data_IF_031490068306
#
_entry.id   IF_031490068306
#
_cell.length_a   1.000
_cell.length_b   1.000
_cell.length_c   1.000
_cell.angle_alpha   90.00
_cell.angle_beta   90.00
_cell.angle_gamma   90.00
#
_symmetry.space_group_name_H-M   'P 1'
#
loop_
_entity.id
_entity.type
_entity.pdbx_description
1 polymer ?
#
# COMPACT_ATOMS: atom_id res chain seq x y z
N UNK A 1 -6.44 31.14 10.57
CA UNK A 1 -7.85 31.59 10.09
C UNK A 1 -8.66 31.46 10.67
N UNK A 2 -8.79 32.36 11.17
CA UNK A 2 -10.57 32.67 12.47
C UNK A 2 -11.19 33.89 11.74
N UNK A 3 -12.01 33.19 10.77
CA UNK A 3 -13.34 33.45 10.35
C UNK A 3 -14.49 33.44 11.42
N UNK A 4 -15.19 34.23 12.03
CA UNK A 4 -16.43 34.89 12.69
C UNK A 4 -16.96 33.43 13.08
N UNK A 5 -17.04 32.97 14.20
CA UNK A 5 -17.94 32.40 14.96
C UNK A 5 -18.72 33.40 15.56
N UNK A 6 -19.48 34.11 14.81
CA UNK A 6 -20.97 35.48 15.53
C UNK A 6 -21.47 34.56 16.28
N UNK A 7 -20.89 35.21 17.87
CA UNK A 7 -21.85 35.13 19.00
C UNK A 7 -23.48 34.84 18.69
N UNK A 8 -23.96 34.34 18.78
CA UNK A 8 -25.41 34.20 19.04
C UNK A 8 -26.05 35.14 19.83
N UNK A 9 -27.15 35.72 19.25
CA UNK A 9 -27.73 37.56 20.30
C UNK A 9 -28.56 36.39 21.30
N UNK A 10 -28.19 36.89 22.24
CA UNK A 10 -28.65 36.59 23.75
C UNK A 10 -30.60 36.76 23.60
N UNK A 11 -31.07 35.62 23.63
CA UNK A 11 -32.84 35.66 24.12
C UNK A 11 -32.92 35.35 25.21
N UNK A 12 -33.28 37.01 25.53
CA UNK A 12 -33.99 37.18 26.77
C UNK A 12 -35.66 36.68 27.26
N UNK A 13 -35.85 35.74 28.32
CA UNK A 13 -36.84 34.88 28.39
C UNK A 13 -38.37 35.98 28.43
N UNK A 14 -39.09 35.95 28.04
CA UNK A 14 -40.17 37.04 27.78
C UNK A 14 -41.72 36.22 28.22
N UNK A 15 -42.35 37.13 29.30
CA UNK A 15 -43.79 36.64 29.46
C UNK A 15 -44.87 37.69 29.30
N UNK A 16 -46.22 36.69 28.16
CA UNK A 16 -47.00 37.79 27.84
C UNK A 16 -48.30 38.24 29.12
N UNK A 17 -48.61 37.87 30.52
CA UNK A 17 -48.84 38.36 31.36
C UNK A 17 -47.89 40.24 31.38
N UNK A 18 -46.60 40.34 31.20
CA UNK A 18 -46.51 41.32 31.95
C UNK A 18 -46.20 42.41 30.76
N UNK A 19 -47.35 42.47 29.62
CA UNK A 19 -47.60 43.26 28.51
C UNK A 19 -48.51 43.96 28.49
N UNK A 20 -48.61 45.40 28.45
CA UNK A 20 -49.95 46.18 28.78
C UNK A 20 -50.82 45.73 27.61
N UNK A 21 -52.19 46.01 27.54
CA UNK A 21 -53.27 45.52 26.67
C UNK A 21 -53.01 45.76 25.13
N UNK A 22 -52.21 46.98 24.45
CA UNK A 22 -52.07 47.77 23.33
C UNK A 22 -50.80 46.85 22.58
N UNK A 23 -49.58 46.60 23.15
CA UNK A 23 -48.72 45.61 23.02
C UNK A 23 -48.88 44.51 22.57
N UNK A 24 -49.64 43.56 23.80
CA UNK A 24 -50.33 42.48 23.48
C UNK A 24 -50.98 41.74 22.01
N UNK A 25 -51.37 43.16 21.52
CA UNK A 25 -52.07 43.28 20.21
C UNK A 25 -51.17 43.18 19.61
N UNK A 26 -50.44 43.91 19.39
CA UNK A 26 -49.15 44.42 18.31
C UNK A 26 -48.47 43.28 18.55
N UNK A 27 -47.79 42.26 19.10
CA UNK A 27 -46.94 41.13 19.27
C UNK A 27 -47.76 39.92 18.73
N UNK A 28 -49.32 39.94 19.47
CA UNK A 28 -50.19 38.68 18.64
C UNK A 28 -50.11 39.02 17.19
N UNK A 29 -49.99 40.00 16.26
CA UNK A 29 -50.08 40.54 15.09
C UNK A 29 -48.93 40.00 14.70
N UNK A 30 -47.92 40.51 15.30
CA UNK A 30 -46.27 40.26 14.72
C UNK A 30 -45.96 38.77 14.89
N UNK A 31 -46.60 37.76 15.73
CA UNK A 31 -46.36 36.61 15.17
C UNK A 31 -47.41 35.80 14.57
N UNK A 32 -48.46 36.13 14.27
CA UNK A 32 -49.81 35.91 12.84
C UNK A 32 -51.48 34.83 14.01
N UNK A 33 -51.16 35.59 15.13
CA UNK A 33 -51.70 34.66 16.41
C UNK A 33 -53.20 35.31 15.81
N UNK A 34 -53.99 34.07 15.74
CA UNK A 34 -55.59 34.39 15.30
C UNK A 34 -56.12 35.41 16.13
N UNK A 35 -57.13 36.16 15.94
CA UNK A 35 -58.10 36.66 16.85
C UNK A 35 -59.12 36.20 17.70
N UNK A 36 -59.31 35.99 19.18
CA UNK A 36 -60.29 35.40 19.70
C UNK A 36 -60.02 35.67 21.28
N UNK A 37 -60.44 34.72 21.93
CA UNK A 37 -60.21 34.53 23.77
C UNK A 37 -58.90 35.52 24.14
N UNK A 38 -58.96 36.17 24.97
CA UNK A 38 -57.47 37.14 25.90
C UNK A 38 -57.24 36.00 26.11
N UNK A 39 -57.47 35.06 26.72
CA UNK A 39 -56.88 34.21 27.68
C UNK A 39 -56.19 33.02 26.43
N UNK A 40 -56.47 32.65 25.27
CA UNK A 40 -56.40 31.61 24.59
C UNK A 40 -55.11 32.65 23.81
N UNK A 41 -54.94 34.01 23.27
CA UNK A 41 -53.86 34.59 22.42
C UNK A 41 -52.79 35.32 23.37
N UNK A 42 -53.14 35.14 24.91
CA UNK A 42 -51.90 34.88 25.93
C UNK A 42 -50.81 34.01 26.01
N UNK A 43 -51.63 32.75 25.83
CA UNK A 43 -50.85 31.29 26.36
C UNK A 43 -50.37 31.09 24.67
N UNK A 44 -51.02 31.34 23.66
CA UNK A 44 -50.25 31.56 22.12
C UNK A 44 -49.14 31.98 22.03
N UNK A 45 -49.09 33.78 22.38
CA UNK A 45 -47.84 34.28 22.21
C UNK A 45 -46.76 33.76 23.45
N UNK A 46 -47.39 33.20 24.49
CA UNK A 46 -46.10 32.28 25.77
C UNK A 46 -45.79 31.71 24.98
N UNK A 47 -46.32 30.43 24.75
CA UNK A 47 -45.58 29.43 23.54
C UNK A 47 -44.61 29.99 22.63
N UNK A 48 -45.35 31.07 21.89
CA UNK A 48 -44.20 31.60 21.09
C UNK A 48 -42.86 32.02 21.41
N UNK A 49 -42.86 32.56 22.64
CA UNK A 49 -41.94 33.22 23.62
C UNK A 49 -40.77 32.21 24.07
N UNK A 50 -41.62 31.37 24.53
CA UNK A 50 -40.86 29.87 24.91
C UNK A 50 -40.16 29.21 24.13
N UNK A 51 -40.97 29.33 22.46
CA UNK A 51 -40.10 28.55 21.41
C UNK A 51 -38.93 29.29 21.14
N UNK A 52 -39.40 30.97 21.24
CA UNK A 52 -38.11 31.39 20.74
C UNK A 52 -36.75 31.48 21.94
N UNK A 53 -37.16 31.35 23.11
CA UNK A 53 -36.27 31.24 24.14
C UNK A 53 -35.25 29.75 23.88
N UNK A 54 -35.62 28.91 23.68
CA UNK A 54 -35.53 27.29 23.66
C UNK A 54 -34.80 27.38 22.39
N UNK A 55 -35.38 27.61 21.35
CA UNK A 55 -34.23 27.50 20.08
C UNK A 55 -33.19 29.00 20.06
N UNK A 56 -32.69 30.07 21.12
CA UNK A 56 -31.71 30.71 21.26
C UNK A 56 -31.20 30.30 22.37
N UNK A 57 -31.60 28.82 23.15
CA UNK A 57 -30.70 28.24 24.10
C UNK A 57 -30.23 27.48 23.61
N UNK A 58 -31.13 26.51 23.05
CA UNK A 58 -29.94 25.62 21.62
C UNK A 58 -29.11 26.03 21.32
N UNK A 59 -29.45 26.94 20.38
CA UNK A 59 -28.36 27.58 19.48
C UNK A 59 -27.19 27.72 20.45
N UNK A 60 -27.27 28.83 21.53
CA UNK A 60 -26.24 29.47 22.68
C UNK A 60 -25.70 28.08 22.79
N UNK A 61 -26.09 26.74 23.05
CA UNK A 61 -25.65 25.91 24.12
C UNK A 61 -24.58 24.71 22.60
N UNK A 62 -25.13 24.54 21.40
CA UNK A 62 -24.51 24.51 20.49
C UNK A 62 -23.17 25.33 19.76
N UNK A 63 -23.41 26.36 19.73
CA UNK A 63 -22.31 27.70 20.22
C UNK A 63 -21.09 27.29 20.67
N UNK A 64 -21.72 27.17 21.98
CA UNK A 64 -20.29 27.31 23.16
C UNK A 64 -19.68 25.27 22.63
N UNK A 65 -20.18 24.81 22.44
CA UNK A 65 -19.93 22.98 21.75
C UNK A 65 -19.19 23.51 21.17
N UNK A 66 -19.39 24.33 19.90
CA UNK A 66 -18.31 24.29 18.40
C UNK A 66 -17.01 25.20 18.83
N UNK A 67 -17.34 26.02 20.41
CA UNK A 67 -16.11 26.54 20.67
C UNK A 67 -15.54 25.97 21.23
N UNK A 68 -15.86 25.13 22.34
CA UNK A 68 -14.67 24.16 23.09
C UNK A 68 -14.54 23.27 22.31
N UNK A 69 -15.15 22.64 21.32
CA UNK A 69 -14.55 21.48 20.07
C UNK A 69 -13.64 22.53 19.34
N UNK A 70 -13.64 23.63 19.28
CA UNK A 70 -12.53 24.64 18.03
C UNK A 70 -11.56 24.88 19.39
N UNK A 71 -11.49 25.06 20.70
CA UNK A 71 -10.50 24.96 21.82
C UNK A 71 -9.51 23.93 22.01
N UNK A 72 -10.53 22.75 21.95
CA UNK A 72 -9.69 21.44 21.80
C UNK A 72 -9.05 21.12 20.57
N UNK A 73 -9.33 21.47 19.56
CA UNK A 73 -8.62 21.59 17.98
C UNK A 73 -7.28 22.53 18.30
N UNK A 74 -7.12 23.66 18.86
CA UNK A 74 -6.25 24.58 18.63
C UNK A 74 -5.47 24.07 19.86
N UNK A 75 -5.71 23.77 21.12
CA UNK A 75 -4.77 22.72 21.91
C UNK A 75 -4.35 21.89 21.62
N UNK A 76 -4.82 21.04 20.67
CA UNK A 76 -4.50 19.77 20.63
C UNK A 76 -3.46 20.38 19.54
N UNK A 77 -3.58 21.02 18.26
CA UNK A 77 -2.55 21.41 17.36
C UNK A 77 -1.64 22.28 18.02
N UNK A 78 -1.36 23.03 18.67
CA UNK A 78 -0.03 23.30 19.66
C UNK A 78 0.53 22.29 19.99
N UNK A 79 0.15 21.14 20.56
CA UNK A 79 0.46 20.15 21.30
C UNK A 79 1.34 19.33 20.64
N UNK A 80 0.95 19.31 19.33
CA UNK A 80 1.44 18.55 18.26
C UNK A 80 2.34 19.38 17.86
N UNK A 81 2.50 20.88 17.78
CA UNK A 81 3.79 21.70 17.47
C UNK A 81 4.84 21.56 18.00
N UNK A 82 4.24 21.89 19.39
CA UNK A 82 5.63 21.61 20.36
C UNK A 82 6.29 20.31 20.25
N UNK A 83 5.56 19.03 20.16
CA UNK A 83 6.54 17.85 20.27
C UNK A 83 6.88 17.89 18.99
N UNK A 84 6.86 18.26 18.01
CA UNK A 84 7.72 18.56 16.92
C UNK A 84 9.23 19.27 17.08
N UNK A 85 8.49 20.57 17.52
CA UNK A 85 10.13 21.45 17.83
C UNK A 85 10.83 20.05 18.71
N UNK A 86 10.23 19.85 19.74
CA UNK A 86 10.95 19.05 20.37
C UNK A 86 11.29 18.08 19.98
N UNK A 87 11.13 17.29 19.07
CA UNK A 87 11.67 16.31 17.85
C UNK A 87 12.66 16.92 17.35
N UNK A 88 12.41 18.39 16.65
CA UNK A 88 13.64 18.72 15.92
C UNK A 88 14.55 18.87 17.07
N UNK A 89 14.80 19.56 18.31
CA UNK A 89 15.89 20.19 18.63
C UNK A 89 16.02 18.44 19.55
N UNK A 90 15.82 17.61 19.42
CA UNK A 90 16.62 16.23 19.45
C UNK A 90 17.77 15.79 18.47
N UNK A 91 16.86 15.97 17.45
CA UNK A 91 17.47 15.32 16.00
C UNK A 91 18.61 16.63 16.16
N UNK A 92 18.66 17.63 16.13
CA UNK A 92 20.20 18.87 16.21
C UNK A 92 21.00 18.48 16.97
N UNK A 93 20.63 18.19 18.51
CA UNK A 93 21.51 17.44 19.22
C UNK A 93 22.00 16.02 18.85
N UNK A 94 21.67 15.17 18.14
CA UNK A 94 22.14 14.44 17.27
C UNK A 94 22.07 14.44 16.07
N UNK A 95 23.09 14.77 15.33
CA UNK A 95 23.41 14.93 13.59
C UNK A 95 23.90 13.89 12.71
N UNK A 96 24.47 12.64 13.84
CA UNK A 96 23.97 11.68 12.78
C UNK A 96 22.67 10.66 12.55
N UNK A 97 22.27 10.72 13.95
CA UNK A 97 20.59 10.28 13.87
C UNK A 97 19.30 10.89 12.68
N UNK A 98 19.94 12.90 12.95
CA UNK A 98 19.07 13.47 11.92
C UNK A 98 19.61 13.39 10.25
N UNK A 99 20.75 13.00 9.87
CA UNK A 99 21.03 12.52 8.69
C UNK A 99 20.05 10.63 8.74
N UNK A 100 20.43 10.16 8.96
CA UNK A 100 19.63 8.55 8.96
C UNK A 100 17.87 9.23 8.67
N UNK A 101 17.83 10.20 9.45
CA UNK A 101 16.30 9.89 9.13
C UNK A 101 15.87 11.13 8.48
N UNK A 102 16.52 12.08 7.71
CA UNK A 102 16.64 12.01 6.34
C UNK A 102 16.93 11.36 5.08
N UNK A 103 17.30 10.46 5.25
CA UNK A 103 17.93 9.20 4.81
C UNK A 103 16.64 8.28 4.27
N UNK A 104 15.95 7.72 5.31
CA UNK A 104 14.96 7.15 5.71
C UNK A 104 13.85 7.94 4.88
N UNK A 105 13.76 8.99 5.44
CA UNK A 105 12.14 10.00 4.44
C UNK A 105 12.88 9.59 2.96
N UNK A 106 13.79 9.49 2.48
CA UNK A 106 13.64 10.08 1.08
C UNK A 106 13.60 8.43 0.60
N UNK A 107 13.21 7.58 1.03
CA UNK A 107 13.84 5.95 0.95
C UNK A 107 15.42 5.70 0.13
N UNK A 108 16.15 6.40 0.57
CA UNK A 108 17.48 6.02 0.26
C UNK A 108 18.57 5.37 1.23
N UNK A 109 18.09 5.03 2.79
CA UNK A 109 18.38 4.64 3.39
C UNK A 109 19.25 2.93 3.33
N UNK A 110 19.98 2.78 3.64
CA UNK A 110 20.23 1.21 3.39
C UNK A 110 19.29 -0.07 3.98
N UNK A 111 19.59 -0.66 3.28
CA UNK A 111 18.49 -2.09 3.57
C UNK A 111 19.09 -2.75 4.55
N UNK A 112 19.79 -2.85 5.72
CA UNK A 112 20.35 -3.11 7.11
C UNK A 112 21.06 -1.80 7.24
N UNK A 113 20.15 -1.67 8.46
CA UNK A 113 20.47 -0.30 9.50
C UNK A 113 20.47 -0.59 10.69
N UNK A 114 21.70 -0.18 11.50
CA UNK A 114 21.83 -0.46 12.34
C UNK A 114 22.19 0.97 13.38
N UNK A 115 21.48 1.51 14.33
CA UNK A 115 21.55 2.69 15.17
C UNK A 115 21.74 2.19 16.67
N UNK A 116 22.60 3.40 17.27
CA UNK A 116 23.49 3.34 18.24
C UNK A 116 23.18 4.52 19.34
N UNK A 117 23.66 4.23 20.30
CA UNK A 117 23.18 5.82 20.95
C UNK A 117 22.40 6.59 20.65
N UNK A 118 20.92 6.31 19.75
CA UNK A 118 19.72 7.34 20.00
C UNK A 118 19.25 7.47 20.65
N UNK A 119 18.75 8.55 21.96
CA UNK A 119 17.52 9.14 22.05
C UNK A 119 16.22 8.40 21.98
N UNK A 120 15.35 8.37 23.08
CA UNK A 120 13.93 8.08 22.84
C UNK A 120 12.80 8.71 22.00
N UNK A 121 13.26 10.39 22.20
CA UNK A 121 13.13 10.97 21.22
C UNK A 121 13.02 11.10 19.76
N UNK A 122 14.58 11.12 19.60
CA UNK A 122 14.64 10.62 18.73
C UNK A 122 14.71 9.12 17.46
N UNK A 123 14.54 8.43 18.89
CA UNK A 123 13.81 7.25 18.20
C UNK A 123 12.58 7.39 17.78
N UNK A 124 11.69 7.65 18.42
CA UNK A 124 10.31 8.24 18.33
C UNK A 124 10.15 8.78 16.56
N UNK A 125 11.14 9.63 16.47
CA UNK A 125 11.16 10.28 15.12
C UNK A 125 11.88 8.88 13.86
N UNK A 126 13.04 8.32 14.24
CA UNK A 126 13.34 7.47 13.73
C UNK A 126 12.07 6.17 13.19
N UNK A 127 11.37 6.28 14.11
CA UNK A 127 10.19 5.27 13.47
C UNK A 127 9.07 6.10 13.19
N UNK A 128 8.55 7.06 13.10
CA UNK A 128 7.77 7.77 12.44
C UNK A 128 7.98 7.67 11.26
N UNK A 129 9.33 8.51 10.98
CA UNK A 129 10.08 8.45 9.37
C UNK A 129 9.45 6.96 8.59
N UNK A 130 10.22 5.89 9.28
CA UNK A 130 9.94 4.24 9.00
C UNK A 130 8.68 3.92 8.62
N UNK A 131 7.75 4.47 9.38
CA UNK A 131 6.41 4.34 8.86
C UNK A 131 5.93 4.36 7.33
N UNK A 132 6.41 5.20 6.36
CA UNK A 132 6.26 5.51 4.67
C UNK A 132 7.91 4.49 4.18
N UNK A 133 8.37 4.31 4.85
CA UNK A 133 9.94 3.72 4.27
C UNK A 133 9.46 2.44 3.85
N UNK A 134 10.73 2.19 2.81
CA UNK A 134 10.35 0.96 1.65
C UNK A 134 11.61 0.74 1.91
N UNK A 135 12.63 0.81 1.64
CA UNK A 135 14.13 0.90 1.42
C UNK A 135 14.89 -0.32 2.45
N UNK A 136 14.45 0.31 3.72
CA UNK A 136 15.16 -0.46 5.01
C UNK A 136 14.46 -1.76 5.05
N UNK A 137 14.85 -2.59 5.47
CA UNK A 137 14.79 -4.31 5.43
C UNK A 137 15.16 -5.15 6.66
N UNK A 138 15.69 -4.39 7.14
CA UNK A 138 16.53 -4.78 8.72
C UNK A 138 16.91 -3.42 9.00
N UNK A 139 16.50 -3.57 10.63
CA UNK A 139 16.63 -2.25 11.54
C UNK A 139 16.95 -3.09 12.99
N UNK A 140 18.37 -2.44 13.56
CA UNK A 140 18.82 -2.73 14.76
C UNK A 140 18.48 -1.36 15.40
N UNK A 141 18.00 -1.45 16.75
CA UNK A 141 17.69 -0.40 17.59
C UNK A 141 18.60 -0.96 19.20
N UNK A 142 19.09 -2.34 19.37
CA UNK A 142 19.61 -2.68 20.05
C UNK A 142 20.56 -2.02 21.09
N UNK A 143 20.64 -2.13 22.18
CA UNK A 143 21.59 -1.73 23.26
C UNK A 143 21.46 -0.38 23.10
N UNK A 144 20.18 0.83 23.35
CA UNK A 144 19.95 1.56 23.27
C UNK A 144 19.27 2.39 24.96
N UNK A 145 19.27 1.66 25.64
CA UNK A 145 18.29 2.05 26.80
C UNK A 145 17.01 2.59 26.47
N UNK A 146 16.49 1.69 25.68
CA UNK A 146 15.05 2.31 24.94
C UNK A 146 14.04 1.74 26.03
N UNK A 147 12.94 2.91 26.39
CA UNK A 147 11.69 2.72 27.47
C UNK A 147 10.28 2.32 26.80
N UNK A 148 9.49 2.37 27.81
CA UNK A 148 8.01 1.98 27.01
C UNK A 148 7.20 3.19 26.65
N UNK A 149 8.49 4.43 26.52
CA UNK A 149 8.16 5.53 25.81
C UNK A 149 8.09 5.27 24.09
N UNK A 150 8.61 4.70 23.62
CA UNK A 150 8.76 4.64 22.17
C UNK A 150 7.90 3.32 21.94
N UNK A 151 7.48 2.53 23.20
CA UNK A 151 6.22 1.61 22.37
C UNK A 151 5.20 1.73 21.43
N UNK A 152 4.54 3.01 21.72
CA UNK A 152 3.25 3.07 20.97
C UNK A 152 4.43 3.42 19.53
N UNK A 153 5.39 3.79 19.33
CA UNK A 153 5.87 4.35 18.08
C UNK A 153 6.08 3.19 17.25
N UNK A 154 6.61 1.94 18.35
CA UNK A 154 7.30 1.10 17.52
C UNK A 154 5.76 -0.12 16.91
N UNK A 155 4.49 0.00 17.57
CA UNK A 155 3.38 -0.65 17.02
C UNK A 155 2.94 -0.24 16.10
N UNK A 156 2.79 1.77 16.07
CA UNK A 156 1.84 2.37 14.77
C UNK A 156 3.07 1.88 13.79
N UNK A 157 4.53 1.98 13.89
CA UNK A 157 5.82 1.45 12.62
C UNK A 157 5.64 0.50 11.94
N UNK A 158 5.55 -0.76 12.73
CA UNK A 158 4.73 -2.10 12.72
C UNK A 158 3.52 -2.20 12.13
N UNK A 159 2.73 -1.14 12.47
CA UNK A 159 1.14 -1.44 11.65
C UNK A 159 1.21 -1.13 10.49
N UNK A 160 1.83 0.14 9.98
CA UNK A 160 2.01 0.66 9.01
C UNK A 160 3.38 0.69 7.55
N UNK A 161 4.23 -0.26 8.09
CA UNK A 161 5.28 -0.24 7.35
C UNK A 161 5.07 -1.50 6.69
N UNK A 162 5.35 -1.99 5.31
CA UNK A 162 5.12 -3.03 4.45
C UNK A 162 6.41 -3.68 4.04
N UNK A 163 7.25 -3.11 4.36
CA UNK A 163 8.84 -3.22 3.54
C UNK A 163 9.70 -4.07 4.79
N UNK A 164 9.96 -3.80 5.80
CA UNK A 164 10.55 -4.23 7.32
C UNK A 164 10.44 -5.49 7.38
N UNK A 165 11.48 -5.94 7.58
CA UNK A 165 11.63 -7.64 7.42
C UNK A 165 12.13 -8.40 9.29
N UNK A 166 12.86 -7.93 9.42
CA UNK A 166 13.79 -7.92 10.63
C UNK A 166 14.04 -7.16 11.44
N UNK A 167 13.64 -6.83 12.70
CA UNK A 167 13.48 -6.19 13.70
C UNK A 167 14.26 -6.10 15.07
N UNK A 168 15.14 -5.56 15.29
CA UNK A 168 15.82 -5.85 16.85
C UNK A 168 15.97 -4.95 17.31
N UNK A 169 15.05 -4.83 18.76
CA UNK A 169 14.95 -3.80 19.64
C UNK A 169 15.49 -4.56 21.15
N UNK A 170 16.76 -5.73 21.43
CA UNK A 170 17.31 -6.58 21.94
C UNK A 170 18.06 -5.67 23.36
N UNK A 171 18.36 -5.95 24.28
CA UNK A 171 19.19 -5.47 25.20
C UNK A 171 18.54 -3.76 25.44
N UNK A 172 17.30 -3.60 25.95
CA UNK A 172 16.38 -2.45 25.90
C UNK A 172 16.19 -2.98 27.25
N UNK A 173 15.25 -1.63 27.90
CA UNK A 173 14.77 -1.59 29.03
C UNK A 173 12.83 -1.18 28.50
N UNK A 174 12.55 -2.35 27.74
CA UNK A 174 10.83 -2.38 27.57
C UNK A 174 10.31 -3.31 28.55
N UNK A 175 8.97 -3.13 28.82
CA UNK A 175 8.10 -3.51 29.79
C UNK A 175 6.89 -4.33 29.06
N UNK A 176 6.02 -4.65 29.82
CA UNK A 176 4.88 -5.48 29.25
C UNK A 176 3.87 -4.39 28.80
N UNK A 177 4.57 -3.17 28.81
CA UNK A 177 3.14 -1.83 28.54
C UNK A 177 3.87 -2.01 26.79
N UNK A 178 4.92 -1.73 25.85
CA UNK A 178 5.64 -2.16 25.12
C UNK A 178 5.04 -3.13 24.32
N UNK A 179 4.73 -4.09 24.79
CA UNK A 179 4.30 -5.60 24.26
C UNK A 179 2.86 -5.72 24.01
N UNK A 180 1.96 -4.90 24.53
CA UNK A 180 0.50 -4.19 24.17
C UNK A 180 0.34 -3.93 22.88
N UNK A 181 1.29 -2.60 22.41
CA UNK A 181 1.33 -2.00 21.30
C UNK A 181 1.93 -3.03 20.16
N UNK A 182 3.01 -3.77 20.70
CA UNK A 182 3.51 -4.85 19.29
C UNK A 182 3.09 -5.63 18.87
N UNK A 183 2.19 -6.68 19.96
CA UNK A 183 1.36 -7.77 19.99
C UNK A 183 -0.05 -7.22 18.66
N UNK A 184 -0.74 -6.08 18.83
CA UNK A 184 -1.42 -5.54 18.28
C UNK A 184 -1.30 -5.16 17.05
N UNK A 185 0.24 -4.63 16.82
CA UNK A 185 0.84 -4.15 15.52
C UNK A 185 0.76 -5.43 14.67
N UNK A 186 1.45 -6.72 15.38
CA UNK A 186 2.11 -7.68 15.04
C UNK A 186 0.76 -8.54 14.39
N UNK A 187 -0.19 -8.63 14.98
CA UNK A 187 -1.73 -9.10 14.61
C UNK A 187 -1.86 -8.68 13.17
N UNK A 188 -1.66 -7.88 12.80
CA UNK A 188 -1.99 -6.83 11.17
C UNK A 188 -0.99 -6.73 10.74
N UNK A 189 0.43 -6.80 11.04
CA UNK A 189 1.74 -6.93 10.10
C UNK A 189 2.05 -8.25 9.41
N UNK A 190 2.04 -8.71 8.28
CA UNK A 190 1.99 -9.30 7.41
C UNK A 190 3.47 -9.41 6.95
N UNK A 191 4.05 -8.91 6.96
CA UNK A 191 5.90 -8.80 6.51
C UNK A 191 6.70 -8.92 7.04
N UNK A 192 6.76 -8.68 8.67
CA UNK A 192 8.18 -8.89 9.29
C UNK A 192 7.95 -10.63 9.79
N UNK A 193 9.51 -10.99 9.16
CA UNK A 193 9.81 -12.31 9.56
C UNK A 193 10.76 -12.63 10.59
N UNK A 194 11.18 -11.49 11.27
CA UNK A 194 11.94 -11.19 12.38
C UNK A 194 11.95 -10.57 13.48
N UNK A 195 11.87 -11.02 14.70
CA UNK A 195 11.73 -9.78 15.64
C UNK A 195 12.47 -10.51 16.67
N UNK A 196 13.53 -10.04 17.49
CA UNK A 196 14.11 -9.77 18.58
C UNK A 196 13.66 -8.95 19.84
N UNK A 197 13.69 -9.07 20.42
CA UNK A 197 13.40 -8.32 22.05
C UNK A 197 14.24 -8.92 23.28
N UNK A 198 15.36 -9.84 22.78
CA UNK A 198 16.47 -10.57 23.89
C UNK A 198 16.61 -9.05 25.03
N UNK A 199 16.66 -9.66 26.24
CA UNK A 199 17.02 -8.97 27.41
C UNK A 199 16.65 -8.00 27.52
N UNK A 200 15.06 -8.05 27.66
CA UNK A 200 14.25 -6.80 27.67
C UNK A 200 13.25 -7.75 28.64
N UNK A 201 12.72 -6.70 29.78
CA UNK A 201 11.89 -7.32 30.94
C UNK A 201 10.39 -7.45 30.41
N UNK A 202 10.60 -7.41 29.12
CA UNK A 202 8.86 -7.61 28.35
C UNK A 202 7.97 -8.59 28.79
N UNK A 203 8.45 -9.68 29.18
CA UNK A 203 7.23 -10.93 29.57
C UNK A 203 7.20 -11.33 31.19
N UNK A 204 7.42 -10.71 31.96
CA UNK A 204 7.49 -10.24 33.02
C UNK A 204 5.97 -10.37 33.61
N UNK A 205 5.21 -11.25 34.28
CA UNK A 205 3.76 -11.59 34.54
C UNK A 205 3.86 -11.86 36.34
N UNK A 206 3.09 -11.52 37.11
CA UNK A 206 2.47 -11.57 38.36
C UNK A 206 1.29 -11.67 38.63
N UNK A 207 1.11 -12.59 38.74
CA UNK A 207 -0.74 -13.10 38.84
C UNK A 207 -0.82 -12.90 40.39
N UNK A 208 0.27 -12.31 41.50
CA UNK A 208 -0.72 -12.02 42.77
C UNK A 208 -1.31 -10.72 42.96
N UNK A 209 -0.70 -9.58 41.96
CA UNK A 209 -0.83 -8.41 41.72
C UNK A 209 -2.33 -8.21 41.39
N UNK A 210 -3.28 -9.63 40.48
CA UNK A 210 -4.88 -9.37 40.31
C UNK A 210 -5.50 -9.71 41.41
N UNK A 211 -5.02 -10.47 42.37
CA UNK A 211 -5.93 -11.40 43.29
C UNK A 211 -6.76 -9.87 44.20
N UNK A 212 -5.35 -9.05 44.39
CA UNK A 212 -5.37 -8.40 46.00
C UNK A 212 -5.80 -6.53 45.95
N UNK A 213 -5.95 -6.17 43.80
CA UNK A 213 -6.14 -4.97 43.38
C UNK A 213 -7.78 -4.79 43.47
N UNK A 214 -8.64 -5.38 43.72
CA UNK A 214 -9.94 -5.03 44.42
C UNK A 214 -10.23 -4.06 45.51
N UNK A 215 -9.26 -3.85 46.44
CA UNK A 215 -9.52 -3.26 47.53
C UNK A 215 -8.81 -2.14 47.91
N UNK A 216 -7.86 -1.61 47.41
CA UNK A 216 -7.13 0.19 48.05
C UNK A 216 -7.45 0.93 46.85
N UNK A 217 -8.23 1.60 46.53
CA UNK A 217 -8.33 2.98 46.31
C UNK A 217 -7.99 4.26 47.05
N UNK A 218 -6.62 4.45 46.79
CA UNK A 218 -5.97 5.78 47.37
C UNK A 218 -4.86 5.71 46.97
N UNK A 219 -4.37 7.23 46.85
CA UNK A 219 -3.19 8.18 46.43
C UNK A 219 -2.45 7.79 45.23
N UNK A 220 -2.11 9.06 44.65
CA UNK A 220 -1.71 9.02 43.53
C UNK A 220 -0.10 9.43 43.38
N UNK A 221 1.08 8.58 42.92
CA UNK A 221 2.34 8.75 42.70
C UNK A 221 2.58 9.03 41.29
N UNK A 222 3.61 10.01 40.96
CA UNK A 222 3.91 9.79 39.51
C UNK A 222 4.88 8.30 39.19
N UNK A 223 5.06 8.07 39.38
CA UNK A 223 5.86 6.77 38.53
C UNK A 223 5.56 5.41 39.15
N UNK A 224 4.31 5.07 38.31
CA UNK A 224 4.08 3.48 37.70
C UNK A 224 3.70 2.68 38.59
N UNK A 225 2.10 2.60 39.22
CA UNK A 225 1.28 1.63 39.35
C UNK A 225 0.61 0.82 38.68
N UNK A 226 1.78 0.03 37.89
CA UNK A 226 1.30 -0.71 36.58
C UNK A 226 0.36 -2.24 37.07
N UNK A 227 -0.84 -1.58 37.23
CA UNK A 227 -1.92 -2.63 37.87
C UNK A 227 -1.52 -4.29 37.15
N UNK A 228 -1.44 -4.97 37.41
CA UNK A 228 -1.11 -6.60 37.25
C UNK A 228 -2.33 -6.87 36.12
N UNK A 229 -3.88 -6.45 36.06
CA UNK A 229 -4.74 -5.72 34.34
C UNK A 229 -4.10 -5.79 33.32
N UNK A 230 -3.31 -4.83 33.50
CA UNK A 230 -2.80 -4.24 32.59
C UNK A 230 -1.38 -5.15 31.98
N UNK A 231 -0.66 -5.82 32.70
CA UNK A 231 0.46 -6.42 32.28
C UNK A 231 -0.06 -7.63 31.52
N UNK A 232 -1.43 -8.25 31.73
CA UNK A 232 -2.00 -9.59 31.46
C UNK A 232 -2.88 -9.18 30.33
N UNK A 233 -3.39 -8.02 29.81
CA UNK A 233 -3.90 -7.68 28.73
C UNK A 233 -2.84 -7.72 27.83
N UNK A 234 -1.28 -7.20 28.29
CA UNK A 234 -0.43 -6.76 26.94
C UNK A 234 -0.10 -8.23 26.52
N UNK A 235 0.34 -9.00 27.79
CA UNK A 235 1.02 -10.55 27.36
C UNK A 235 0.25 -11.24 26.38
N UNK A 236 -1.03 -11.24 27.22
CA UNK A 236 -2.39 -11.90 26.19
C UNK A 236 -2.53 -11.31 24.47
N UNK A 237 -2.16 -9.97 24.46
CA UNK A 237 -2.12 -9.26 22.68
C UNK A 237 -1.34 -9.93 21.93
N UNK A 238 0.17 -9.89 22.57
CA UNK A 238 0.83 -10.50 22.22
C UNK A 238 0.88 -11.87 21.94
N UNK A 239 0.91 -12.95 22.88
CA UNK A 239 0.64 -14.54 22.53
C UNK A 239 -0.67 -14.69 21.38
N UNK A 240 -1.92 -13.60 21.94
CA UNK A 240 -3.09 -13.69 20.68
C UNK A 240 -2.08 -13.39 19.21
N UNK A 241 -1.54 -12.43 19.20
CA UNK A 241 -1.01 -11.98 17.97
C UNK A 241 0.26 -13.14 17.28
N UNK A 242 1.01 -13.68 18.26
CA UNK A 242 1.98 -14.45 17.76
C UNK A 242 1.01 -16.44 16.73
N UNK A 243 -0.13 -16.33 18.04
CA UNK A 243 -0.89 -17.34 17.17
C UNK A 243 -1.65 -17.16 15.73
N UNK A 244 -2.01 -15.64 15.45
CA UNK A 244 -2.56 -15.72 14.63
C UNK A 244 -1.49 -15.06 13.48
N UNK A 245 -0.29 -14.56 13.49
CA UNK A 245 0.77 -14.02 12.60
C UNK A 245 1.07 -15.70 11.74
N UNK A 246 1.30 -14.91 10.43
CA UNK A 246 1.85 -16.33 9.98
C UNK A 246 2.86 -15.72 8.85
N UNK A 247 3.65 -14.63 8.52
CA UNK A 247 4.54 -14.07 8.62
C UNK A 247 5.98 -14.07 9.21
N UNK A 248 5.74 -13.77 10.78
CA UNK A 248 7.16 -14.25 11.33
C UNK A 248 7.59 -15.54 11.76
N UNK A 249 8.76 -15.73 11.02
CA UNK A 249 8.95 -17.35 10.95
C UNK A 249 10.44 -17.22 12.27
N UNK A 250 10.81 -16.17 12.82
CA UNK A 250 11.75 -15.98 13.47
C UNK A 250 11.83 -15.13 15.08
N UNK A 251 11.25 -15.46 15.90
CA UNK A 251 11.19 -14.76 17.15
C UNK A 251 12.20 -14.90 18.24
N UNK A 252 12.89 -13.74 18.77
CA UNK A 252 13.89 -14.14 20.19
C UNK A 252 13.68 -13.56 21.55
N UNK A 253 13.19 -14.39 22.26
CA UNK A 253 12.33 -13.85 23.80
C UNK A 253 13.57 -14.42 24.63
N UNK A 254 14.84 -14.62 24.30
CA UNK A 254 15.98 -14.60 25.16
C UNK A 254 15.90 -13.57 26.60
N UNK A 255 16.36 -14.68 27.89
CA UNK A 255 16.22 -13.75 29.28
C UNK A 255 15.03 -12.63 29.16
N UNK A 256 13.75 -12.44 29.16
CA UNK A 256 12.77 -10.84 28.43
C UNK A 256 11.78 -12.18 29.93
N UNK A 257 12.31 -12.48 30.88
CA UNK A 257 11.64 -12.52 32.37
C UNK A 257 10.40 -13.13 32.43
N UNK A 258 10.20 -14.24 31.13
CA UNK A 258 9.16 -14.84 31.05
C UNK A 258 8.56 -16.12 32.11
N UNK A 259 7.59 -15.98 33.22
CA UNK A 259 7.74 -17.24 34.17
C UNK A 259 7.10 -18.26 33.34
N UNK A 260 6.66 -19.58 33.92
CA UNK A 260 6.20 -20.72 33.69
C UNK A 260 4.84 -20.29 33.05
N UNK A 261 4.01 -19.73 33.91
CA UNK A 261 2.14 -19.31 33.47
C UNK A 261 2.51 -18.18 32.01
N UNK A 262 3.33 -17.57 31.41
CA UNK A 262 3.83 -16.95 30.28
C UNK A 262 3.99 -17.98 29.58
N UNK A 263 4.81 -18.54 29.99
CA UNK A 263 5.65 -19.79 28.81
C UNK A 263 4.53 -21.10 28.08
N UNK A 264 3.16 -21.20 29.23
CA UNK A 264 2.36 -21.88 28.65
C UNK A 264 1.50 -21.43 27.91
N UNK A 265 1.12 -19.97 28.46
CA UNK A 265 0.42 -19.35 27.43
C UNK A 265 1.04 -19.17 25.89
N UNK A 266 2.14 -19.19 25.96
CA UNK A 266 3.05 -18.50 24.82
C UNK A 266 2.97 -20.02 23.74
N UNK A 267 3.16 -21.11 24.23
CA UNK A 267 3.07 -22.63 23.25
C UNK A 267 1.71 -22.79 23.26
N UNK A 268 0.44 -22.19 24.14
CA UNK A 268 -0.87 -22.40 23.69
C UNK A 268 -0.86 -21.74 22.42
N UNK A 269 -0.39 -20.75 22.38
CA UNK A 269 -0.19 -19.30 20.88
C UNK A 269 0.29 -20.44 19.80
N UNK A 270 1.67 -21.03 20.14
CA UNK A 270 2.56 -21.41 19.14
C UNK A 270 1.97 -22.98 18.42
N UNK A 271 0.80 -23.59 19.37
CA UNK A 271 0.15 -24.72 18.75
C UNK A 271 -0.98 -24.30 17.86
N UNK A 272 -1.22 -23.03 17.67
CA UNK A 272 -1.82 -22.47 16.26
C UNK A 272 -0.87 -21.97 15.14
N UNK A 273 0.22 -21.42 15.61
CA UNK A 273 0.70 -20.86 14.75
C UNK A 273 1.77 -21.97 13.19
N UNK A 274 2.04 -21.18 12.56
CA UNK A 274 2.47 -22.19 11.51
C UNK A 274 3.29 -21.74 10.89
N UNK A 275 3.84 -20.60 11.27
CA UNK A 275 5.22 -19.88 10.61
C UNK A 275 6.37 -19.99 10.97
N UNK A 276 6.40 -19.71 12.34
CA UNK A 276 7.95 -19.53 13.32
C UNK A 276 8.71 -21.12 13.12
N UNK A 277 9.87 -20.54 12.81
CA UNK A 277 10.76 -21.87 12.80
C UNK A 277 12.12 -21.67 13.82
N UNK A 278 12.23 -20.54 14.00
CA UNK A 278 13.21 -20.25 14.82
C UNK A 278 12.87 -19.52 16.18
N UNK A 279 13.01 -20.05 17.20
CA UNK A 279 12.70 -19.79 18.45
C UNK A 279 13.52 -19.61 19.59
N UNK A 280 14.16 -18.61 20.02
CA UNK A 280 15.13 -18.30 21.38
C UNK A 280 13.95 -18.06 22.62
N UNK A 281 13.82 -18.59 23.59
CA UNK A 281 13.14 -18.67 24.75
C UNK A 281 14.48 -19.19 25.57
N UNK A 282 15.61 -19.04 25.58
CA UNK A 282 16.94 -19.63 26.63
C UNK A 282 16.80 -18.44 28.18
N UNK A 283 17.43 -18.67 28.90
CA UNK A 283 17.43 -18.08 30.09
C UNK A 283 16.22 -17.09 30.65
N UNK A 284 15.20 -18.11 30.77
CA UNK A 284 13.64 -17.94 31.13
C UNK A 284 13.58 -18.86 32.48
N UNK A 285 12.30 -18.55 33.23
CA UNK A 285 11.84 -19.70 34.01
C UNK A 285 10.57 -20.79 33.74
N UNK A 286 10.76 -20.79 32.59
CA UNK A 286 10.22 -22.03 31.65
C UNK A 286 10.29 -23.17 31.93
N UNK A 287 8.91 -24.33 32.03
CA UNK A 287 8.96 -25.52 32.66
C UNK A 287 9.79 -26.09 31.43
N UNK A 288 10.67 -27.49 31.70
CA UNK A 288 11.13 -28.25 30.74
C UNK A 288 9.78 -29.22 29.63
N UNK A 289 8.82 -29.52 29.75
CA UNK A 289 7.98 -29.93 29.34
C UNK A 289 7.24 -28.76 28.32
N UNK A 290 6.93 -27.54 28.58
CA UNK A 290 7.31 -26.13 27.58
C UNK A 290 7.93 -25.81 26.50
N UNK A 291 9.34 -26.21 26.75
CA UNK A 291 10.38 -26.04 26.32
C UNK A 291 10.21 -27.61 24.87
N UNK A 292 10.16 -29.03 25.56
CA UNK A 292 9.91 -29.68 24.60
C UNK A 292 8.97 -29.63 23.69
N UNK A 293 7.70 -28.94 23.78
CA UNK A 293 6.57 -28.36 22.87
C UNK A 293 7.14 -27.33 21.80
N UNK A 294 7.78 -26.27 22.41
CA UNK A 294 8.10 -25.71 21.27
C UNK A 294 9.05 -26.30 20.40
N UNK A 295 10.06 -27.01 20.64
CA UNK A 295 10.97 -27.80 19.69
C UNK A 295 10.27 -28.18 18.96
N UNK A 296 8.52 -28.93 19.42
CA UNK A 296 8.54 -30.14 18.79
C UNK A 296 7.40 -29.28 17.37
N UNK A 297 6.90 -28.10 17.65
CA UNK A 297 6.16 -27.00 16.84
C UNK A 297 6.99 -26.60 15.98
N UNK A 298 8.34 -26.21 16.47
CA UNK A 298 9.34 -24.86 15.48
C UNK A 298 9.42 -26.18 14.50
N UNK A 299 9.71 -27.78 14.92
CA UNK A 299 10.31 -28.98 13.75
C UNK A 299 8.80 -29.07 12.93
N UNK A 300 7.54 -29.23 13.12
CA UNK A 300 6.90 -29.05 12.34
C UNK A 300 6.34 -27.85 11.75
N UNK A 301 6.95 -26.71 11.84
CA UNK A 301 6.65 -25.67 11.18
C UNK A 301 7.69 -25.69 9.79
N UNK A 302 8.89 -25.99 10.51
CA UNK A 302 9.81 -26.38 9.68
C UNK A 302 9.65 -27.39 8.39
N UNK A 303 9.16 -28.71 8.92
CA UNK A 303 9.14 -29.26 7.74
C UNK A 303 7.90 -29.07 7.33
N UNK A 304 6.86 -28.38 7.24
CA UNK A 304 6.02 -27.51 6.43
C UNK A 304 6.23 -26.28 5.52
N UNK A 305 7.14 -25.62 6.27
CA UNK A 305 8.20 -24.50 5.21
C UNK A 305 8.66 -25.37 4.46
N UNK A 306 9.56 -26.30 4.43
CA UNK A 306 10.31 -27.14 3.49
C UNK A 306 9.42 -28.07 2.49
N UNK A 307 8.40 -28.40 2.77
CA UNK A 307 7.68 -29.12 1.63
C UNK A 307 6.89 -28.00 0.72
N UNK A 308 6.59 -26.53 1.46
CA UNK A 308 5.65 -24.85 0.43
C UNK A 308 7.12 -24.71 -0.43
N UNK A 309 8.43 -24.75 0.14
CA UNK A 309 9.55 -24.27 -0.52
C UNK A 309 9.54 -25.29 -1.94
N UNK A 310 9.74 -26.44 -1.66
CA UNK A 310 10.14 -27.31 -2.78
C UNK A 310 9.05 -27.48 -3.93
N UNK A 311 7.43 -27.31 -3.31
CA UNK A 311 6.34 -27.16 -4.33
C UNK A 311 6.56 -25.69 -5.00
N UNK A 312 6.87 -24.59 -4.32
CA UNK A 312 7.36 -23.21 -4.86
C UNK A 312 8.47 -23.56 -6.47
N UNK A 313 9.60 -24.22 -5.69
CA UNK A 313 11.15 -24.57 -6.68
C UNK A 313 10.12 -24.97 -7.99
N UNK A 314 9.46 -26.25 -7.67
CA UNK A 314 8.79 -27.12 -8.82
C UNK A 314 7.80 -26.79 -9.85
N UNK A 315 6.74 -25.66 -9.16
CA UNK A 315 6.03 -24.76 -9.89
C UNK A 315 6.98 -24.05 -10.88
N UNK A 316 8.01 -23.26 -9.87
CA UNK A 316 8.85 -22.34 -11.15
C UNK A 316 9.67 -23.19 -11.83
N UNK A 317 10.08 -24.42 -11.74
CA UNK A 317 10.73 -24.89 -12.77
C UNK A 317 9.71 -25.73 -13.64
N UNK A 318 8.46 -25.84 -13.47
CA UNK A 318 7.39 -25.90 -14.60
C UNK A 318 7.23 -24.67 -15.68
N UNK A 319 6.76 -23.23 -14.85
CA UNK A 319 6.90 -22.30 -15.55
C UNK A 319 7.99 -22.13 -16.48
N UNK A 320 9.09 -22.29 -16.21
CA UNK A 320 10.15 -22.06 -16.99
C UNK A 320 10.40 -23.17 -18.04
N UNK A 321 9.77 -24.06 -17.89
CA UNK A 321 9.81 -25.22 -18.69
C UNK A 321 9.47 -25.17 -20.35
N UNK A 322 7.65 -24.25 -19.78
CA UNK A 322 6.86 -23.98 -20.50
C UNK A 322 7.05 -22.88 -21.38
N UNK A 323 7.66 -21.59 -20.60
CA UNK A 323 8.27 -20.64 -20.98
C UNK A 323 9.14 -21.02 -21.90
N UNK A 324 10.14 -21.72 -22.26
CA UNK A 324 11.07 -22.34 -22.83
C UNK A 324 10.52 -22.76 -24.51
N UNK A 325 9.41 -24.04 -23.96
CA UNK A 325 8.89 -24.64 -25.30
C UNK A 325 8.26 -23.78 -25.59
N UNK A 326 8.13 -22.77 -25.32
CA UNK A 326 6.80 -21.61 -25.71
C UNK A 326 7.89 -20.60 -26.83
N UNK A 327 9.05 -20.60 -26.34
CA UNK A 327 9.96 -19.66 -26.77
C UNK A 327 10.35 -20.32 -28.24
N UNK A 328 10.85 -21.79 -27.70
CA UNK A 328 11.25 -22.86 -28.87
C UNK A 328 10.45 -22.49 -30.32
N UNK A 329 9.31 -23.20 -29.91
CA UNK A 329 7.72 -23.14 -30.55
C UNK A 329 7.62 -21.84 -31.77
N UNK A 330 7.85 -20.43 -30.86
CA UNK A 330 8.37 -19.48 -31.77
C UNK A 330 9.08 -19.41 -32.28
N UNK A 331 10.30 -19.77 -31.98
CA UNK A 331 11.18 -19.57 -33.20
C UNK A 331 11.26 -20.81 -34.24
N UNK A 332 10.65 -21.56 -34.19
CA UNK A 332 10.22 -22.71 -35.11
C UNK A 332 9.45 -21.90 -36.32
N UNK A 333 8.12 -21.19 -35.70
CA UNK A 333 7.37 -20.41 -36.68
C UNK A 333 7.64 -19.34 -37.34
N UNK A 334 8.71 -18.86 -36.50
CA UNK A 334 9.42 -17.97 -37.39
C UNK A 334 10.49 -18.30 -38.24
N UNK A 335 10.69 -19.51 -38.07
CA UNK A 335 11.95 -20.28 -39.62
C UNK A 335 10.78 -20.51 -40.72
N UNK A 336 9.64 -21.16 -40.12
CA UNK A 336 8.82 -21.51 -41.13
C UNK A 336 8.35 -20.31 -41.79
N UNK A 337 8.42 -18.94 -41.45
CA UNK A 337 7.65 -17.67 -42.32
C UNK A 337 8.58 -17.66 -42.86
N UNK A 338 9.87 -17.36 -42.37
CA UNK A 338 11.23 -17.03 -43.21
C UNK A 338 10.97 -18.07 -44.46
N UNK A 339 11.63 -19.19 -44.16
CA UNK A 339 11.81 -20.43 -45.44
C UNK A 339 10.04 -20.45 -46.21
N UNK A 340 8.87 -19.90 -46.30
CA UNK A 340 8.19 -19.50 -46.88
C UNK A 340 8.14 -18.26 -47.83
N UNK A 341 8.64 -17.53 -47.21
CA UNK A 341 8.84 -15.98 -47.34
C UNK A 341 10.11 -16.50 -48.85
N UNK A 342 11.06 -16.94 -48.20
CA UNK A 342 12.01 -17.28 -49.35
C UNK A 342 11.76 -17.87 -50.80
N UNK A 343 10.97 -19.24 -50.12
CA UNK A 343 10.16 -20.13 -51.28
C UNK A 343 9.14 -18.94 -52.30
N UNK A 344 8.54 -18.19 -51.50
CA UNK A 344 7.51 -17.14 -52.41
C UNK A 344 8.33 -16.30 -53.70
N UNK A 345 9.47 -15.77 -53.01
CA UNK A 345 10.11 -14.81 -53.28
C UNK A 345 10.87 -15.54 -55.07
N UNK A 346 11.75 -16.53 -54.48
CA UNK A 346 12.18 -17.20 -55.15
C UNK A 346 11.11 -17.93 -56.56
N UNK A 347 9.74 -18.31 -56.20
CA UNK A 347 9.23 -18.75 -57.39
C UNK A 347 8.82 -17.60 -58.17
N UNK A 348 8.63 -16.09 -57.47
CA UNK A 348 8.27 -15.08 -58.22
C UNK A 348 9.54 -14.65 -59.12
N UNK A 349 10.49 -14.72 -58.46
CA UNK A 349 11.72 -14.40 -59.54
C UNK A 349 11.94 -15.15 -60.95
N UNK A 350 11.76 -16.78 -60.78
CA UNK A 350 11.21 -17.60 -61.85
C UNK A 350 10.89 -17.40 -62.61
N UNK A 351 9.14 -16.75 -62.01
CA UNK A 351 8.27 -16.28 -63.17
C UNK A 351 8.62 -15.42 -63.53
N UNK A 352 9.07 -14.30 -62.94
CA UNK A 352 9.57 -12.86 -63.74
C UNK A 352 10.71 -13.41 -64.79
N UNK A 353 11.23 -14.55 -65.00
CA UNK A 353 12.58 -14.86 -65.52
C UNK A 353 11.96 -15.44 -66.62
N UNK A 354 10.74 -16.38 -66.23
CA UNK A 354 9.94 -16.76 -67.49
C UNK A 354 9.24 -16.00 -68.47
N UNK A 355 8.51 -15.00 -67.48
CA UNK A 355 7.62 -13.56 -68.24
C UNK A 355 8.77 -12.92 -69.52
N UNK A 356 10.28 -12.63 -68.83
CA UNK A 356 10.42 -12.13 -69.84
C UNK A 356 11.41 -12.71 -71.10
N UNK A 357 11.57 -14.21 -71.28
CA UNK A 357 11.86 -14.75 -71.84
C UNK A 357 11.01 -15.13 -72.64
N UNK A 358 9.57 -15.36 -72.25
CA UNK A 358 8.29 -15.53 -72.96
C UNK A 358 8.21 -14.14 -74.26
N UNK A 359 8.52 -13.28 -73.58
CA UNK A 359 8.43 -11.29 -74.16
C UNK A 359 9.78 -11.65 -75.08
N UNK A 360 10.81 -12.02 -74.72
CA UNK A 360 12.10 -11.82 -75.70
C UNK A 360 11.78 -12.78 -77.05
N UNK A 361 11.25 -14.09 -76.60
CA UNK A 361 10.57 -15.18 -77.75
C UNK A 361 9.64 -14.48 -78.24
N UNK A 362 8.87 -13.59 -78.15
CA UNK A 362 7.57 -13.16 -78.39
C UNK A 362 8.14 -12.01 -79.45
N UNK A 363 9.04 -11.41 -79.17
CA UNK A 363 9.45 -9.78 -79.91
C UNK A 363 10.21 -10.25 -80.95
N UNK A 364 11.27 -11.65 -80.55
CA UNK A 364 12.15 -12.28 -82.26
C UNK A 364 11.35 -12.63 -82.87
N UNK A 365 10.46 -13.27 -82.19
CA UNK A 365 8.89 -13.97 -83.40
C UNK A 365 8.58 -12.74 -84.49
N UNK A 366 7.88 -11.60 -83.27
CA UNK A 366 7.93 -10.36 -84.48
C UNK A 366 8.73 -9.74 -85.04
N UNK A 367 9.98 -9.48 -84.72
CA UNK A 367 11.01 -8.74 -85.57
C UNK A 367 11.32 -9.67 -87.18
N UNK A 368 11.19 -11.02 -86.42
CA UNK A 368 10.89 -12.04 -88.34
C UNK A 368 9.95 -11.81 -88.80
N UNK A 369 8.80 -12.00 -88.68
CA UNK A 369 7.21 -11.62 -89.45
C UNK A 369 7.32 -10.02 -89.81
N UNK A 370 7.91 -9.09 -89.35
CA UNK A 370 7.82 -7.70 -89.62
C UNK A 370 9.23 -8.13 -91.22
N UNK A 371 9.87 -8.75 -90.62
CA UNK A 371 11.65 -8.95 -91.90
C UNK A 371 10.90 -9.81 -93.09
N UNK A 372 10.03 -10.57 -92.62
CA UNK A 372 9.39 -11.46 -93.90
C UNK A 372 8.22 -10.61 -94.37
N UNK A 373 7.28 -9.93 -93.61
CA UNK A 373 6.68 -9.00 -94.63
C UNK A 373 7.10 -7.33 -95.56
N UNK A 374 8.38 -7.19 -94.83
CA UNK A 374 9.56 -6.40 -95.71
C UNK A 374 9.85 -7.09 -96.97
N UNK A 375 10.48 -8.15 -97.12
CA UNK A 375 10.86 -8.63 -98.37
C UNK A 375 9.71 -9.02 -99.02
N UNK A 376 8.60 -10.00 -98.63
CA UNK A 376 7.12 -9.42 -99.53
C UNK A 376 6.78 -8.31 -100.13
N UNK A 377 6.91 -6.87 -99.69
CA UNK A 377 6.37 -6.12 -99.82
C UNK A 377 7.73 -5.29 -101.26
N UNK A 378 8.91 -6.10 -100.89
CA UNK A 378 9.72 -5.84 -101.58
C UNK A 378 10.01 -6.24 -103.29
N UNK A 379 9.32 -7.72 -102.93
CA UNK A 379 9.04 -8.47 -104.33
C UNK A 379 7.74 -8.29 -104.95
N UNK A 380 6.65 -7.37 -104.04
CA UNK A 380 5.47 -7.16 -104.67
C UNK A 380 6.00 -5.64 -105.58
N UNK A 381 7.01 -4.96 -105.32
CA UNK A 381 7.21 -3.62 -105.51
C UNK A 381 8.23 -4.35 -106.79
N UNK A 382 9.14 -5.11 -106.92
CA UNK A 382 9.24 -5.92 -108.06
C UNK A 382 9.01 -6.29 -108.98
N UNK A 383 7.60 -6.54 -108.57
CA UNK A 383 6.37 -7.10 -109.98
C UNK A 383 5.80 -5.83 -110.33
N UNK A 384 5.33 -4.82 -109.36
CA UNK A 384 4.66 -3.62 -109.65
C UNK A 384 5.79 -2.86 -110.95
N UNK A 385 7.08 -2.92 -110.68
CA UNK A 385 8.30 -2.41 -111.91
C UNK A 385 8.01 -3.38 -113.21
N UNK A 386 8.01 -4.56 -113.09
CA UNK A 386 7.90 -5.42 -113.94
C UNK A 386 6.62 -5.19 -115.04
N UNK A 387 5.54 -5.35 -114.11
CA UNK A 387 3.99 -4.75 -115.08
C UNK A 387 3.94 -3.52 -115.83
N UNK A 388 5.11 -2.43 -115.10
CA UNK A 388 4.95 -0.85 -115.49
C UNK A 388 5.87 -1.08 -116.56
N UNK A 389 7.17 -1.54 -116.37
CA UNK A 389 8.23 -2.29 -117.73
C UNK A 389 7.16 -2.60 -119.41
N UNK A 390 6.38 -4.13 -118.84
CA UNK A 390 5.56 -4.72 -119.61
C UNK A 390 4.81 -3.39 -120.21
N UNK A 391 3.91 -2.79 -119.44
CA UNK A 391 3.26 -1.70 -120.07
C UNK A 391 4.23 -0.58 -120.79
N UNK A 392 5.22 0.01 -120.52
CA UNK A 392 5.84 0.41 -121.34
C UNK A 392 6.51 0.02 -122.47
N UNK A 393 6.89 -1.05 -122.72
CA UNK A 393 7.48 -2.29 -123.75
C UNK A 393 6.63 -2.21 -124.82
N UNK A 394 4.99 -2.12 -124.14
CA UNK A 394 3.62 -2.53 -124.74
C UNK A 394 3.18 -1.25 -125.48
N UNK A 395 3.57 -0.16 -124.93
CA UNK A 395 3.10 1.06 -125.18
C UNK A 395 4.54 1.27 -126.50
N UNK A 396 6.01 1.33 -126.25
CA UNK A 396 6.80 1.61 -127.18
C UNK A 396 6.77 0.22 -128.74
N UNK A 397 5.89 -0.82 -128.51
CA UNK A 397 5.54 -1.46 -129.52
C UNK A 397 4.53 -1.04 -130.56
N UNK A 398 3.29 -0.47 -129.40
CA UNK A 398 2.75 -0.34 -130.61
C UNK A 398 2.91 1.93 -131.19
N UNK A 399 4.42 2.23 -130.72
CA UNK A 399 4.75 3.01 -130.88
C UNK A 399 5.64 3.00 -132.73
N UNK A 400 5.87 1.75 -132.91
CA UNK A 400 6.73 1.43 -134.20
C UNK A 400 6.03 0.58 -134.88
N UNK A 401 4.79 0.48 -135.46
CA UNK A 401 4.22 0.53 -137.25
C UNK A 401 3.07 0.84 -137.24
#
# INVERSE_FOLDING_TARGET
MSRDLMAPIAVAKRYANELPPEELQAECLRYAIPSGDTSARMNALQQKYDEEYEVGQQEREAYMRKLEEQERKEEFMEAVHNLQELEQQALQCEPKIHTIVQQIEQNVAPKHLIVRAISQLACCALLRAMRANTSVRSLDLSNNHLTDVIGESVGKMLEKNKALRSFNLGFNELTPRSLGAIGNALKQNSVLTSLVLESNPILVFNKELHANSVNTSGSMAPHGNDSGATQHASIEAFTSAIAANSSLTALNVFSTSMNYDVGRALVQAFAKNTSIVSLEVGSNSILQSDLALFASHAKKNQSRMEVAQAKTVAIRADMKRHADEFQVEQAKLAQQQEDRAWHEANAKQRAEIREKEEWERARIEAEEDVQRLIEIDGWDKKYREKLDAEKKVKAGAKGKK
#
